data_IF_151608719107
#
_entry.id   IF_151608719107
#
_cell.length_a   1.000
_cell.length_b   1.000
_cell.length_c   1.000
_cell.angle_alpha   90.00
_cell.angle_beta   90.00
_cell.angle_gamma   90.00
#
_symmetry.space_group_name_H-M   'P 1'
#
loop_
_entity.id
_entity.type
_entity.pdbx_description
1 polymer ?
#
# COMPACT_ATOMS: atom_id res chain seq x y z
N UNK A 1 -3.07 -15.18 -7.98
CA UNK A 1 -3.33 -14.48 -6.89
C UNK A 1 -3.16 -14.37 -5.79
N UNK A 2 -2.46 -13.62 -4.81
CA UNK A 2 -1.59 -13.18 -3.79
C UNK A 2 -2.57 -12.30 -2.60
N UNK A 3 -4.02 -12.62 -2.54
CA UNK A 3 -5.04 -12.11 -2.19
C UNK A 3 -4.54 -10.46 -2.19
N UNK A 4 -4.95 -10.13 -1.15
CA UNK A 4 -4.89 -8.65 -1.13
C UNK A 4 -3.92 -7.39 -2.01
N UNK A 5 -2.74 -8.73 -1.85
CA UNK A 5 -1.57 -7.96 -2.45
C UNK A 5 -1.06 -8.05 -4.01
N UNK A 6 -1.99 -8.62 -4.58
CA UNK A 6 -2.14 -9.24 -5.81
C UNK A 6 -1.58 -8.11 -6.86
N UNK A 7 -2.61 -7.07 -6.66
CA UNK A 7 -2.28 -5.95 -7.69
C UNK A 7 -0.72 -5.29 -7.58
N UNK A 8 0.07 -5.41 -6.10
CA UNK A 8 1.29 -4.84 -5.96
C UNK A 8 2.45 -6.22 -6.51
N UNK A 9 1.91 -7.34 -6.77
CA UNK A 9 2.84 -8.70 -7.13
C UNK A 9 2.42 -8.34 -8.66
N UNK A 10 1.91 -8.35 -9.33
CA UNK A 10 1.53 -7.87 -10.69
C UNK A 10 2.53 -6.53 -11.33
N UNK A 11 2.47 -5.60 -10.58
CA UNK A 11 3.39 -4.44 -10.88
C UNK A 11 5.07 -5.13 -10.85
N UNK A 12 5.21 -5.56 -9.24
CA UNK A 12 6.45 -6.07 -9.45
C UNK A 12 7.06 -7.05 -10.31
N UNK A 13 5.90 -7.75 -10.78
CA UNK A 13 6.42 -9.09 -11.78
C UNK A 13 6.90 -8.43 -13.34
N UNK A 14 5.85 -7.50 -13.54
CA UNK A 14 6.02 -6.75 -14.71
C UNK A 14 7.31 -5.75 -14.71
N UNK A 15 7.36 -5.38 -14.06
CA UNK A 15 9.01 -4.61 -14.16
C UNK A 15 9.91 -5.39 -14.03
N UNK A 16 10.08 -7.14 -13.16
CA UNK A 16 11.00 -7.76 -13.61
C UNK A 16 11.10 -8.51 -15.41
N UNK A 17 9.65 -8.45 -15.77
CA UNK A 17 9.89 -8.53 -17.25
C UNK A 17 10.30 -7.60 -18.75
N UNK A 18 10.28 -6.63 -17.75
CA UNK A 18 10.86 -4.97 -18.25
C UNK A 18 12.47 -5.59 -18.36
N UNK A 19 12.75 -5.95 -17.15
CA UNK A 19 14.31 -5.44 -16.50
C UNK A 19 15.00 -6.93 -16.89
N UNK A 20 14.21 -7.84 -17.42
CA UNK A 20 14.96 -9.00 -17.96
C UNK A 20 14.98 -8.58 -19.53
N UNK A 21 14.67 -8.08 -20.56
CA UNK A 21 14.67 -7.49 -21.56
C UNK A 21 13.26 -8.70 -22.44
N UNK A 22 12.72 -9.41 -21.34
CA UNK A 22 11.36 -9.96 -22.07
C UNK A 22 10.14 -8.72 -22.33
N UNK A 23 10.12 -7.80 -22.48
CA UNK A 23 9.11 -6.84 -22.75
C UNK A 23 9.93 -5.72 -23.04
N UNK A 24 9.33 -4.88 -23.70
CA UNK A 24 9.61 -3.06 -23.36
C UNK A 24 8.40 -2.53 -22.73
N UNK A 25 7.27 -3.35 -22.84
CA UNK A 25 5.90 -2.32 -22.46
C UNK A 25 5.17 -3.85 -21.74
N UNK A 26 4.88 -3.22 -20.20
CA UNK A 26 3.53 -4.62 -19.62
C UNK A 26 2.54 -3.65 -19.11
N UNK A 27 1.45 -4.16 -19.49
CA UNK A 27 -0.04 -3.74 -18.44
C UNK A 27 -0.06 -4.21 -16.97
N UNK A 28 0.17 -3.74 -16.32
CA UNK A 28 0.43 -4.44 -14.80
C UNK A 28 -1.49 -4.02 -13.97
N UNK A 29 -1.62 -4.60 -13.29
CA UNK A 29 -2.90 -4.24 -12.61
C UNK A 29 -3.88 -5.37 -11.92
N UNK A 30 -5.09 -5.14 -11.29
CA UNK A 30 -5.79 -6.12 -10.47
C UNK A 30 -7.35 -5.44 -10.49
N UNK A 31 -8.25 -5.87 -10.45
CA UNK A 31 -9.84 -5.62 -10.47
C UNK A 31 -10.58 -6.49 -9.57
N UNK A 32 -11.36 -6.18 -8.60
CA UNK A 32 -11.84 -6.71 -7.94
C UNK A 32 -13.65 -6.48 -7.74
N UNK A 33 -14.62 -7.32 -8.24
CA UNK A 33 -16.21 -7.08 -7.72
C UNK A 33 -16.67 -8.44 -7.26
N UNK A 34 -16.13 -8.72 -6.04
CA UNK A 34 -16.65 -9.41 -5.20
C UNK A 34 -17.55 -9.16 -3.69
N UNK A 35 -18.47 -8.37 -4.10
CA UNK A 35 -19.35 -8.09 -3.12
C UNK A 35 -21.15 -8.72 -3.30
N UNK A 36 -20.70 -10.13 -2.88
CA UNK A 36 -21.85 -11.07 -2.98
C UNK A 36 -22.32 -11.38 -1.44
N UNK A 37 -23.33 -11.46 -1.23
CA UNK A 37 -23.87 -11.90 0.08
C UNK A 37 -23.00 -12.97 1.12
N UNK A 38 -22.33 -13.67 0.16
CA UNK A 38 -21.72 -15.10 0.64
C UNK A 38 -20.35 -14.57 1.43
N UNK A 39 -20.00 -14.06 0.04
CA UNK A 39 -18.97 -13.12 0.74
C UNK A 39 -18.55 -12.52 2.13
N UNK A 40 -19.74 -11.40 1.83
CA UNK A 40 -19.32 -10.53 3.36
C UNK A 40 -20.28 -11.25 4.78
N UNK A 41 -20.64 -12.58 4.42
CA UNK A 41 -20.89 -13.11 6.03
C UNK A 41 -19.87 -13.80 5.98
N UNK A 42 -18.87 -14.37 5.11
CA UNK A 42 -17.77 -14.95 5.41
C UNK A 42 -17.26 -14.19 6.57
N UNK A 43 -16.86 -13.18 5.62
CA UNK A 43 -15.96 -12.15 6.61
C UNK A 43 -16.28 -11.65 8.09
N UNK A 44 -17.58 -11.65 7.69
CA UNK A 44 -18.32 -11.20 9.26
C UNK A 44 -18.46 -12.15 10.17
N UNK A 45 -18.43 -13.68 9.63
CA UNK A 45 -17.76 -14.67 10.44
C UNK A 45 -16.48 -14.97 11.38
N UNK A 46 -15.20 -14.40 10.31
CA UNK A 46 -14.23 -14.11 10.40
C UNK A 46 -13.65 -12.88 11.03
N UNK A 47 -14.58 -12.18 12.03
CA UNK A 47 -14.76 -10.81 12.66
C UNK A 47 -13.89 -10.09 11.75
N UNK A 48 -12.98 -10.11 10.84
CA UNK A 48 -12.62 -8.99 9.99
C UNK A 48 -13.45 -7.64 9.50
N UNK A 49 -14.10 -8.10 9.58
CA UNK A 49 -15.51 -6.49 9.06
C UNK A 49 -15.86 -5.42 9.76
N UNK A 50 -15.54 -4.21 10.05
CA UNK A 50 -16.36 -3.41 10.51
C UNK A 50 -17.82 -3.75 11.19
N UNK A 51 -18.14 -3.59 12.56
CA UNK A 51 -19.45 -3.83 12.83
C UNK A 51 -20.17 -2.56 13.24
N UNK A 52 -19.52 -1.77 12.55
CA UNK A 52 -20.25 0.18 13.03
C UNK A 52 -21.38 0.06 11.77
N UNK A 53 -22.57 -0.45 11.64
CA UNK A 53 -23.50 -0.48 11.06
C UNK A 53 -24.23 1.25 11.23
N UNK A 54 -24.24 1.44 12.75
CA UNK A 54 -25.29 2.81 12.97
C UNK A 54 -24.56 4.28 12.15
N UNK A 55 -22.97 4.08 11.89
CA UNK A 55 -21.83 5.16 10.93
C UNK A 55 -21.60 4.68 10.12
N UNK A 56 -21.37 4.52 9.15
CA UNK A 56 -21.63 2.69 8.13
C UNK A 56 -20.01 4.36 7.54
N UNK A 57 -19.96 5.60 7.17
CA UNK A 57 -19.50 6.21 6.14
C UNK A 57 -18.07 6.37 7.31
N UNK A 58 -18.33 6.25 8.51
CA UNK A 58 -17.33 6.59 9.62
C UNK A 58 -16.88 4.74 10.18
N UNK A 59 -16.66 3.86 9.35
CA UNK A 59 -16.23 2.75 9.83
C UNK A 59 -15.00 1.78 9.09
N UNK A 60 -14.36 2.50 8.36
CA UNK A 60 -13.16 2.78 7.90
C UNK A 60 -12.07 3.66 8.48
N UNK A 61 -11.71 3.26 9.49
CA UNK A 61 -10.66 4.17 10.37
C UNK A 61 -9.07 3.66 10.19
N UNK A 62 -8.30 3.55 9.44
CA UNK A 62 -7.03 3.06 9.94
C UNK A 62 -6.20 3.79 10.86
N UNK A 63 -5.39 2.63 11.80
CA UNK A 63 -4.55 3.48 12.63
C UNK A 63 -5.13 4.17 13.90
N UNK A 64 -7.06 4.37 13.95
CA UNK A 64 -7.65 4.82 14.78
C UNK A 64 -7.73 3.71 16.09
N UNK A 65 -7.86 4.32 17.49
CA UNK A 65 -7.96 3.50 18.68
C UNK A 65 -9.24 2.89 18.30
N UNK A 66 -10.51 3.09 18.16
CA UNK A 66 -11.95 2.80 18.20
C UNK A 66 -12.52 1.64 16.44
N UNK A 67 -10.80 1.48 16.13
CA UNK A 67 -11.40 0.60 14.57
C UNK A 67 -11.14 -0.57 15.03
N UNK A 68 -12.41 -1.57 14.33
CA UNK A 68 -12.85 -2.72 14.35
C UNK A 68 -12.88 -3.83 13.35
N UNK A 69 -12.52 -3.26 12.54
CA UNK A 69 -12.22 -3.84 10.84
C UNK A 69 -12.23 -3.41 9.73
N UNK A 70 -12.61 -3.94 8.58
CA UNK A 70 -12.70 -3.18 7.64
C UNK A 70 -13.71 -3.07 7.02
N UNK A 71 -14.03 -2.48 5.86
CA UNK A 71 -15.19 -1.89 5.36
C UNK A 71 -14.33 -2.52 3.93
N UNK A 72 -15.48 -3.30 2.98
CA UNK A 72 -15.59 -3.77 1.89
C UNK A 72 -15.54 -3.26 0.56
N UNK A 73 -14.84 -3.17 -0.28
CA UNK A 73 -14.94 -2.38 -1.47
C UNK A 73 -14.64 -2.93 -3.08
N UNK A 74 -14.78 -2.40 -3.97
CA UNK A 74 -14.53 -2.91 -5.49
C UNK A 74 -13.88 -1.87 -6.41
N UNK A 75 -13.42 -2.53 -7.03
CA UNK A 75 -12.48 -1.44 -8.57
C UNK A 75 -11.58 -1.85 -8.74
N UNK A 76 -10.73 -1.70 -10.01
CA UNK A 76 -9.85 -1.55 -10.39
C UNK A 76 -8.74 -0.77 -11.06
N UNK A 77 -7.53 -1.02 -10.85
CA UNK A 77 -6.47 -0.05 -11.18
C UNK A 77 -5.45 -0.97 -12.14
N UNK A 78 -5.43 0.09 -13.20
CA UNK A 78 -3.96 -0.74 -14.45
C UNK A 78 -2.93 0.49 -14.47
N UNK A 79 -1.87 -0.04 -14.27
CA UNK A 79 -0.13 0.70 -15.09
C UNK A 79 -0.31 0.32 -16.66
N UNK A 80 0.50 1.18 -17.06
CA UNK A 80 1.54 0.56 -18.28
C UNK A 80 2.76 0.81 -17.75
N UNK A 81 3.32 0.08 -17.72
CA UNK A 81 5.11 -0.24 -17.63
C UNK A 81 5.69 -0.06 -18.59
N UNK A 82 6.97 1.00 -18.61
CA UNK A 82 7.86 0.33 -20.19
C UNK A 82 9.05 0.99 -19.81
N UNK A 83 10.10 0.01 -20.39
CA UNK A 83 11.52 0.67 -20.23
C UNK A 83 11.88 2.21 -20.49
N UNK A 84 12.57 2.60 -19.55
CA UNK A 84 12.89 3.95 -19.41
C UNK A 84 13.02 4.67 -20.63
N UNK A 85 14.24 4.24 -21.54
CA UNK A 85 14.64 4.62 -22.99
C UNK A 85 13.84 4.94 -23.66
N UNK A 86 12.74 3.68 -23.75
CA UNK A 86 11.89 3.44 -24.75
C UNK A 86 10.65 4.21 -24.41
N UNK A 87 10.04 4.25 -22.98
CA UNK A 87 9.36 5.39 -22.51
C UNK A 87 9.66 7.27 -23.13
N UNK A 88 11.26 7.40 -22.65
CA UNK A 88 12.00 8.64 -23.54
C UNK A 88 11.96 8.71 -24.48
N UNK A 89 12.25 7.70 -25.14
CA UNK A 89 12.49 8.12 -27.19
C UNK A 89 11.28 8.95 -27.64
N UNK A 90 10.02 7.97 -27.46
CA UNK A 90 8.61 8.15 -27.66
C UNK A 90 8.16 9.52 -27.25
N UNK A 91 8.51 10.10 -25.99
CA UNK A 91 7.86 11.28 -25.38
C UNK A 91 6.93 11.03 -24.69
N UNK A 92 7.18 9.67 -23.81
CA UNK A 92 6.07 9.80 -22.84
C UNK A 92 6.07 10.51 -21.15
N UNK A 93 4.89 10.46 -20.57
CA UNK A 93 4.54 11.39 -19.49
C UNK A 93 4.89 10.09 -18.68
N UNK A 94 5.89 10.14 -17.67
CA UNK A 94 6.83 9.47 -16.90
C UNK A 94 6.24 10.26 -15.84
N UNK A 95 5.13 9.37 -14.75
CA UNK A 95 4.72 9.20 -13.53
C UNK A 95 5.80 9.35 -12.38
N UNK A 96 6.03 8.17 -12.41
CA UNK A 96 7.39 7.88 -11.54
C UNK A 96 8.02 6.57 -11.91
N UNK A 97 9.43 6.36 -12.25
CA UNK A 97 10.24 5.31 -11.77
C UNK A 97 9.72 4.31 -10.78
N UNK A 98 9.37 3.18 -11.30
CA UNK A 98 9.65 1.62 -10.09
C UNK A 98 11.15 1.16 -9.81
N UNK A 99 11.28 1.80 -8.58
CA UNK A 99 12.80 1.92 -8.01
C UNK A 99 12.65 0.27 -7.80
N UNK A 100 12.30 -0.20 -7.13
CA UNK A 100 12.29 -1.53 -6.80
C UNK A 100 11.32 -2.05 -5.99
N UNK A 101 10.94 -3.53 -5.72
CA UNK A 101 10.06 -4.18 -5.04
C UNK A 101 10.55 -5.77 -4.69
N UNK A 102 10.25 -5.64 -3.85
CA UNK A 102 10.07 -7.01 -3.00
C UNK A 102 8.64 -7.61 -2.87
N UNK A 103 8.44 -8.88 -2.78
CA UNK A 103 7.67 -9.96 -1.92
C UNK A 103 8.46 -10.99 -1.01
N UNK A 104 7.30 -11.49 -0.07
CA UNK A 104 7.73 -12.35 0.61
C UNK A 104 6.24 -13.42 1.46
N UNK A 105 6.60 -14.17 2.63
CA UNK A 105 5.72 -15.24 2.86
C UNK A 105 5.73 -14.92 4.40
N UNK A 106 5.21 -14.77 5.12
CA UNK A 106 5.02 -15.13 6.91
C UNK A 106 4.96 -16.13 7.10
N UNK A 107 4.73 -17.15 6.52
CA UNK A 107 4.85 -18.18 7.17
C UNK A 107 4.67 -19.01 8.06
N UNK A 108 4.12 -18.14 8.96
CA UNK A 108 3.79 -18.07 10.63
C UNK A 108 2.38 -18.90 11.19
N UNK A 109 1.27 -17.72 10.79
CA UNK A 109 0.14 -18.45 10.64
C UNK A 109 -0.73 -17.86 9.57
N UNK A 110 -2.14 -18.59 9.63
CA UNK A 110 -3.06 -18.43 8.40
C UNK A 110 -3.24 -17.02 8.00
N UNK A 111 -3.69 -16.41 8.90
CA UNK A 111 -4.25 -15.25 9.29
C UNK A 111 -3.57 -13.94 10.09
N UNK A 112 -3.01 -14.49 10.99
CA UNK A 112 -2.54 -13.33 11.96
C UNK A 112 -1.40 -12.87 11.04
N UNK A 113 -1.31 -11.42 10.94
CA UNK A 113 0.08 -10.79 10.11
C UNK A 113 1.02 -11.24 11.15
N UNK A 114 2.64 -11.00 10.42
CA UNK A 114 3.78 -10.68 11.41
C UNK A 114 4.46 -9.79 10.93
N UNK A 115 4.91 -9.24 12.09
CA UNK A 115 5.56 -7.62 11.94
C UNK A 115 7.10 -7.67 11.02
N UNK A 116 7.89 -8.90 11.92
CA UNK A 116 8.76 -9.36 11.31
C UNK A 116 9.20 -9.13 9.86
N UNK A 117 8.50 -10.48 9.54
CA UNK A 117 8.18 -10.49 7.77
C UNK A 117 8.01 -9.61 6.73
N UNK A 118 6.71 -8.68 7.45
CA UNK A 118 6.46 -7.48 6.77
C UNK A 118 7.84 -6.49 6.91
N UNK A 119 8.33 -6.48 8.33
CA UNK A 119 9.79 -5.55 7.83
C UNK A 119 10.85 -5.85 7.11
N UNK A 120 10.69 -7.51 7.04
CA UNK A 120 11.97 -7.46 5.80
C UNK A 120 11.30 -7.34 4.59
N UNK A 121 9.77 -7.78 4.42
CA UNK A 121 9.80 -7.24 2.88
C UNK A 121 10.08 -5.76 2.75
N UNK A 122 9.60 -4.87 3.49
CA UNK A 122 9.96 -3.33 3.83
C UNK A 122 11.49 -3.16 3.10
N UNK A 123 12.55 -4.00 4.22
CA UNK A 123 14.01 -3.45 3.79
C UNK A 123 14.44 -4.23 2.71
N UNK A 124 13.86 -5.30 2.12
CA UNK A 124 14.58 -6.32 0.74
C UNK A 124 13.71 -5.07 -0.41
N UNK A 125 12.59 -4.22 -0.35
CA UNK A 125 12.61 -3.19 -1.54
C UNK A 125 13.13 -2.37 -1.55
N UNK A 126 13.49 -1.73 -0.55
CA UNK A 126 14.46 -0.78 -0.16
C UNK A 126 15.90 -1.14 -0.67
N UNK A 127 16.35 -2.59 -0.34
CA UNK A 127 17.71 -2.99 -0.97
C UNK A 127 17.55 -2.81 -2.28
N UNK A 128 16.40 -3.54 -2.90
CA UNK A 128 16.67 -3.76 -4.23
C UNK A 128 16.71 -2.49 -5.28
N UNK A 129 15.96 -1.31 -4.67
CA UNK A 129 15.62 0.11 -5.05
C UNK A 129 17.15 0.67 -4.98
N UNK A 130 18.13 0.02 -3.83
CA UNK A 130 19.66 0.72 -3.65
C UNK A 130 19.05 1.64 -3.12
N UNK A 131 18.52 1.97 -2.11
CA UNK A 131 17.79 3.48 -1.17
C UNK A 131 18.09 3.35 0.12
N UNK A 132 18.58 3.96 0.95
CA UNK A 132 18.46 3.91 2.73
C UNK A 132 16.56 4.38 3.16
N UNK A 133 16.53 4.15 4.41
CA UNK A 133 15.65 4.06 5.02
C UNK A 133 14.93 5.77 4.84
N UNK A 134 16.08 6.47 5.18
CA UNK A 134 15.95 8.31 4.99
C UNK A 134 15.43 8.33 3.65
N UNK A 135 15.78 7.88 2.67
CA UNK A 135 15.34 8.58 1.70
C UNK A 135 14.24 8.36 1.19
N UNK A 136 12.93 7.86 1.94
CA UNK A 136 11.45 7.36 1.83
C UNK A 136 10.73 8.69 2.31
N UNK A 137 10.16 9.49 1.44
CA UNK A 137 9.42 10.79 1.72
C UNK A 137 8.05 10.59 2.53
N UNK A 138 7.48 9.44 1.75
CA UNK A 138 6.13 9.06 2.18
C UNK A 138 5.85 7.47 1.93
N UNK A 139 5.05 6.90 3.13
CA UNK A 139 3.92 5.64 3.20
C UNK A 139 2.49 5.82 2.61
N UNK A 140 2.60 4.87 1.59
CA UNK A 140 1.18 4.81 1.74
C UNK A 140 0.64 3.02 1.97
N UNK A 141 0.11 3.14 3.42
CA UNK A 141 0.08 2.06 4.18
C UNK A 141 -0.98 1.16 3.34
N UNK A 142 -0.37 -0.16 4.14
CA UNK A 142 -2.19 -1.19 3.88
C UNK A 142 -3.18 -1.13 4.67
N UNK A 143 -2.83 -0.27 5.65
CA UNK A 143 -4.22 0.06 6.56
C UNK A 143 -5.04 -0.25 7.11
N UNK A 144 -5.53 -1.68 7.04
CA UNK A 144 -7.13 -2.04 6.82
C UNK A 144 -8.15 -1.64 7.57
N UNK A 145 -7.45 -1.20 8.94
CA UNK A 145 -8.49 -0.51 10.28
C UNK A 145 -8.67 -1.98 11.40
N UNK A 146 -8.10 -2.78 11.11
CA UNK A 146 -7.73 -4.18 11.77
C UNK A 146 -7.00 -3.82 13.24
N UNK A 147 -7.84 -4.44 14.26
CA UNK A 147 -6.38 -3.82 15.06
C UNK A 147 -4.93 -4.65 15.44
N UNK A 148 -5.40 -5.83 14.46
CA UNK A 148 -3.64 -6.55 14.89
C UNK A 148 -3.39 -5.98 13.38
N UNK A 149 -3.46 -5.80 12.69
CA UNK A 149 -2.95 -5.87 11.47
C UNK A 149 -2.43 -3.94 11.17
N UNK A 150 -3.42 -3.18 11.49
CA UNK A 150 -2.39 -1.73 11.96
C UNK A 150 -1.63 -1.92 13.44
N UNK A 151 -1.27 -2.54 13.82
CA UNK A 151 -0.74 -2.55 15.20
C UNK A 151 0.82 -3.40 14.43
N UNK A 152 0.43 -4.57 14.10
CA UNK A 152 1.68 -5.29 13.21
C UNK A 152 2.48 -4.19 11.83
N UNK A 153 1.56 -3.50 11.22
CA UNK A 153 2.36 -2.26 10.39
C UNK A 153 3.14 -1.30 10.38
N UNK A 154 2.38 -0.53 11.73
CA UNK A 154 2.99 0.43 12.63
C UNK A 154 4.06 -0.28 13.09
N UNK A 155 4.93 -1.81 13.86
CA UNK A 155 5.56 -2.08 14.09
C UNK A 155 6.48 -2.97 13.07
N UNK A 156 6.11 -2.85 12.17
CA UNK A 156 6.78 -3.50 10.96
C UNK A 156 7.64 -1.73 10.28
N UNK A 157 7.07 -1.18 10.33
CA UNK A 157 7.61 0.59 9.61
C UNK A 157 8.45 0.63 10.66
N UNK A 158 8.54 0.82 12.09
CA UNK A 158 9.66 0.88 13.17
C UNK A 158 10.93 0.12 12.82
N UNK A 159 10.64 -0.81 12.35
CA UNK A 159 11.75 -2.23 12.39
C UNK A 159 12.24 -1.62 10.73
N UNK A 160 11.66 -1.33 9.85
CA UNK A 160 12.44 -1.31 8.87
C UNK A 160 13.10 0.05 8.28
N UNK A 161 12.20 0.96 9.24
CA UNK A 161 13.09 2.56 8.83
C UNK A 161 13.59 3.34 10.20
N UNK A 162 13.28 2.39 10.79
CA UNK A 162 13.82 2.66 12.44
C UNK A 162 13.88 3.92 12.82
N UNK A 163 14.81 4.97 13.16
CA UNK A 163 14.37 6.05 13.75
C UNK A 163 13.48 7.45 12.76
N UNK A 164 13.76 6.79 11.49
CA UNK A 164 12.76 8.31 10.56
C UNK A 164 11.58 7.64 10.39
N UNK A 165 10.89 6.68 10.75
CA UNK A 165 9.75 5.76 10.59
C UNK A 165 8.59 6.80 11.41
N UNK A 166 9.24 7.88 12.43
CA UNK A 166 8.73 8.69 12.89
C UNK A 166 8.36 10.33 12.65
N UNK A 167 8.91 10.19 11.59
CA UNK A 167 9.29 11.24 10.61
C UNK A 167 8.44 11.61 9.05
N UNK A 168 8.17 9.96 8.82
CA UNK A 168 7.89 9.80 7.13
C UNK A 168 5.93 9.72 7.69
N UNK A 169 5.44 11.01 7.01
CA UNK A 169 4.39 10.74 6.40
C UNK A 169 3.66 9.30 6.25
N UNK A 170 2.36 8.79 6.87
CA UNK A 170 1.87 7.61 6.42
C UNK A 170 0.38 8.07 5.99
N UNK A 171 -0.15 7.55 5.19
CA UNK A 171 -1.85 7.15 4.66
C UNK A 171 -2.40 6.13 4.66
N UNK A 172 -3.55 5.73 4.46
CA UNK A 172 -4.31 4.88 3.73
C UNK A 172 -5.42 4.97 3.12
N UNK A 173 -5.33 4.77 1.86
CA UNK A 173 -6.40 5.08 0.98
C UNK A 173 -7.77 4.20 1.07
N UNK A 174 -7.60 3.44 2.17
CA UNK A 174 -9.06 2.42 2.12
C UNK A 174 -9.42 2.79 3.28
N UNK A 175 -10.04 4.11 3.99
CA UNK A 175 -10.36 5.28 4.46
C UNK A 175 -11.44 5.29 3.71
N UNK A 176 -10.97 5.67 2.64
CA UNK A 176 -11.80 6.53 1.69
C UNK A 176 -12.53 5.81 0.54
N UNK A 177 -11.93 5.11 0.15
CA UNK A 177 -12.53 3.54 -0.71
C UNK A 177 -12.67 2.32 0.07
N UNK A 178 -12.48 2.51 1.05
CA UNK A 178 -13.02 0.18 1.36
C UNK A 178 -11.76 -0.37 0.85
N UNK A 179 -11.61 -1.55 1.44
CA UNK A 179 -10.27 -2.59 0.96
C UNK A 179 -10.95 -3.22 -0.38
N UNK A 180 -10.63 -2.89 -1.18
CA UNK A 180 -10.62 -3.22 -2.75
C UNK A 180 -10.23 -4.93 -2.91
N UNK A 181 -9.75 -5.53 -2.32
CA UNK A 181 -8.99 -7.09 -2.21
C UNK A 181 -7.57 -6.71 -2.92
N UNK A 182 -7.71 -7.93 -4.29
CA UNK A 182 -7.16 -7.90 -4.63
C UNK A 182 -6.68 -6.45 -5.79
N UNK A 183 -7.43 -5.72 -6.21
CA UNK A 183 -7.64 -4.41 -6.99
C UNK A 183 -6.42 -3.18 -6.01
N UNK A 184 -6.45 -3.49 -4.67
CA UNK A 184 -5.81 -2.79 -3.50
C UNK A 184 -4.26 -1.98 -4.14
N UNK A 185 -3.61 -3.02 -4.22
CA UNK A 185 -2.12 -2.80 -4.80
C UNK A 185 -2.36 -1.89 -5.59
N UNK A 186 -2.99 -2.17 -6.78
CA UNK A 186 -3.02 -1.07 -7.58
C UNK A 186 -3.56 -0.03 -7.73
N UNK A 187 -4.80 -0.02 -7.40
CA UNK A 187 -5.30 1.37 -7.01
C UNK A 187 -4.14 2.30 -5.79
N UNK A 188 -3.57 2.01 -5.02
CA UNK A 188 -2.81 2.23 -4.12
C UNK A 188 -1.54 3.08 -4.79
N UNK A 189 -0.84 2.01 -5.59
CA UNK A 189 0.26 2.27 -6.41
C UNK A 189 -0.48 3.92 -6.96
N UNK A 190 -1.39 3.98 -8.01
CA UNK A 190 -2.02 4.99 -8.61
C UNK A 190 -1.91 6.20 -7.47
N UNK A 191 -2.82 5.93 -6.80
CA UNK A 191 -2.55 7.26 -5.43
C UNK A 191 -1.13 7.51 -4.78
N UNK A 192 -0.02 6.81 -4.79
CA UNK A 192 1.16 6.59 -4.53
C UNK A 192 2.01 7.34 -5.92
N UNK A 193 1.48 7.09 -7.20
CA UNK A 193 2.25 8.06 -8.40
C UNK A 193 1.42 9.51 -8.41
N UNK A 194 0.19 9.44 -8.28
CA UNK A 194 -0.19 11.16 -8.18
C UNK A 194 -0.03 12.05 -6.82
N UNK A 195 0.51 11.31 -5.72
CA UNK A 195 1.12 11.98 -4.61
C UNK A 195 3.10 12.47 -5.27
N UNK A 196 3.46 12.08 -5.60
CA UNK A 196 4.94 12.25 -6.63
C UNK A 196 4.64 12.77 -7.05
N UNK A 197 3.25 13.13 -8.37
CA UNK A 197 3.65 14.09 -9.16
C UNK A 197 3.03 15.48 -8.90
N UNK A 198 2.23 15.65 -7.83
CA UNK A 198 1.94 16.39 -7.26
C UNK A 198 1.80 16.98 -6.70
N UNK A 199 2.21 16.46 -5.54
CA UNK A 199 2.76 16.33 -3.79
C UNK A 199 1.75 16.43 -2.85
N UNK A 200 0.61 15.76 -3.26
CA UNK A 200 -0.11 16.11 -2.53
C UNK A 200 -0.38 14.43 -1.90
N UNK A 201 -0.19 14.41 -0.41
CA UNK A 201 -0.11 12.86 0.21
C UNK A 201 -2.04 13.10 1.10
N UNK A 202 -2.73 11.94 0.14
CA UNK A 202 -4.04 11.90 0.57
C UNK A 202 -4.15 11.67 2.36
N UNK A 203 -5.68 11.85 2.40
CA UNK A 203 -6.13 11.46 4.23
C UNK A 203 -5.79 10.30 4.40
N UNK A 204 -5.87 10.14 5.68
CA UNK A 204 -6.69 8.66 6.13
C UNK A 204 -7.76 9.27 7.01
N UNK A 205 -9.14 9.42 6.87
CA UNK A 205 -10.16 9.85 6.79
C UNK A 205 -10.86 8.69 8.38
N UNK A 206 -11.43 9.49 8.84
CA UNK A 206 -12.23 8.55 9.90
C UNK A 206 -11.37 8.36 11.27
N UNK A 207 -10.18 9.33 11.38
CA UNK A 207 -8.80 9.51 12.13
C UNK A 207 -9.43 10.25 13.31
N UNK A 208 -9.95 9.85 14.46
CA UNK A 208 -10.26 10.98 15.31
C UNK A 208 -9.70 10.54 16.57
N UNK A 209 -9.37 9.30 17.53
CA UNK A 209 -8.97 8.71 17.87
C UNK A 209 -7.78 8.42 17.85
N UNK A 210 -6.14 8.61 18.20
CA UNK A 210 -5.08 8.71 18.22
C UNK A 210 -5.15 7.03 18.79
N UNK A 211 -4.06 5.67 18.26
CA UNK A 211 -3.87 4.90 18.84
C UNK A 211 -2.52 5.18 19.74
N UNK A 212 -2.25 4.69 20.88
CA UNK A 212 -1.01 4.83 21.45
C UNK A 212 0.19 4.09 21.18
N UNK A 213 -0.69 2.59 20.86
CA UNK A 213 0.54 2.20 19.95
C UNK A 213 0.55 1.94 18.42
N UNK A 214 -0.02 2.70 18.12
CA UNK A 214 -0.15 3.33 16.25
C UNK A 214 0.41 5.10 16.85
N UNK A 215 1.99 4.97 16.73
CA UNK A 215 1.96 6.05 17.17
C UNK A 215 3.28 6.75 15.84
N UNK A 216 2.67 6.59 14.64
CA UNK A 216 3.44 7.05 13.61
C UNK A 216 2.60 8.58 13.30
N UNK A 217 3.69 9.01 12.23
CA UNK A 217 2.92 10.39 11.70
C UNK A 217 2.25 10.00 10.47
N UNK A 218 0.51 9.67 10.99
CA UNK A 218 -0.51 9.36 9.65
C UNK A 218 -1.02 10.75 9.50
N UNK A 219 -1.21 11.08 8.80
CA UNK A 219 -1.87 12.27 7.72
C UNK A 219 -3.57 12.31 8.18
N UNK A 220 -3.88 13.05 9.13
CA UNK A 220 -5.80 12.88 9.70
C UNK A 220 -6.42 13.67 8.77
N UNK A 221 -7.13 12.78 8.52
CA UNK A 221 -8.56 13.78 7.79
C UNK A 221 -8.67 14.64 6.63
N UNK A 222 -7.48 15.40 6.41
CA UNK A 222 -6.91 16.47 5.72
C UNK A 222 -5.72 16.48 5.07
N UNK A 223 -5.56 15.96 3.28
CA UNK A 223 -4.65 16.06 2.53
C UNK A 223 -3.39 16.90 2.59
N UNK A 224 -2.16 16.27 3.10
CA UNK A 224 -0.90 17.21 3.07
C UNK A 224 -0.31 17.56 2.03
N UNK A 225 0.46 18.67 1.77
CA UNK A 225 1.09 19.40 0.63
C UNK A 225 2.29 18.98 1.04
N UNK A 226 3.19 18.33 0.35
CA UNK A 226 4.42 18.19 0.81
C UNK A 226 5.72 17.33 -0.41
N UNK A 227 6.78 17.77 -0.93
CA UNK A 227 7.50 16.86 -1.61
C UNK A 227 7.75 16.10 -1.72
N UNK A 228 7.69 15.26 -2.31
CA UNK A 228 7.99 13.82 -2.07
C UNK A 228 8.62 13.05 -3.07
N UNK A 229 9.62 12.64 -3.23
CA UNK A 229 10.70 12.01 -4.34
C UNK A 229 10.61 11.18 -4.10
N UNK A 230 10.28 10.26 -2.97
CA UNK A 230 10.58 8.61 -3.46
C UNK A 230 9.06 8.22 -2.09
N UNK A 231 8.09 7.21 -2.99
CA UNK A 231 6.87 7.25 -1.52
C UNK A 231 7.42 5.31 -1.64
N UNK A 232 6.83 4.56 -0.67
CA UNK A 232 6.88 2.91 -0.83
C UNK A 232 5.52 2.78 -0.36
N UNK A 233 4.63 2.04 -1.06
CA UNK A 233 3.23 1.05 -1.16
C UNK A 233 3.34 0.00 -1.23
N UNK A 234 2.94 -0.33 -0.04
CA UNK A 234 3.13 -1.48 0.89
C UNK A 234 1.24 -2.49 1.02
N UNK A 235 1.17 -3.74 0.64
CA UNK A 235 0.39 -4.51 0.26
C UNK A 235 0.45 -5.66 1.07
N UNK A 236 -0.12 -6.14 2.40
CA UNK A 236 0.01 -7.49 2.91
C UNK A 236 -1.30 -8.21 2.79
N UNK A 237 -1.13 -9.07 2.42
CA UNK A 237 -2.28 -10.34 1.94
C UNK A 237 -2.85 -11.05 2.91
N UNK A 238 -4.02 -11.20 2.93
CA UNK A 238 -4.87 -12.16 3.73
C UNK A 238 -3.92 -13.74 3.42
N UNK A 239 -3.14 -14.31 4.42
CA UNK A 239 -2.54 -15.51 4.24
C UNK A 239 -0.98 -15.33 4.25
N UNK A 240 -0.81 -14.18 4.68
CA UNK A 240 0.64 -13.63 5.05
C UNK A 240 1.63 -13.14 3.94
N UNK A 241 1.27 -13.08 2.36
CA UNK A 241 1.62 -12.71 1.07
C UNK A 241 2.06 -11.50 1.09
N UNK A 242 3.27 -10.85 1.63
CA UNK A 242 3.49 -9.45 1.67
C UNK A 242 4.30 -8.88 0.21
N UNK A 243 3.72 -7.70 -0.49
CA UNK A 243 4.64 -7.20 -1.45
C UNK A 243 4.89 -5.82 -1.36
N UNK A 244 5.57 -5.41 -1.84
CA UNK A 244 5.82 -3.81 -1.23
C UNK A 244 6.62 -2.96 -2.59
N UNK A 245 6.74 -1.77 -3.36
CA UNK A 245 6.55 -0.99 -4.04
C UNK A 245 7.46 0.04 -4.06
N UNK A 246 8.82 0.19 -4.83
CA UNK A 246 8.96 1.61 -4.18
C UNK A 246 9.39 2.84 -5.45
N UNK A 247 8.90 3.52 -5.41
CA UNK A 247 8.47 4.49 -6.45
C UNK A 247 9.02 5.84 -6.49
N UNK A 248 9.62 6.51 -7.57
CA UNK A 248 10.88 7.81 -7.35
C UNK A 248 10.47 8.40 -8.37
N UNK A 249 10.18 9.75 -8.43
CA UNK A 249 9.70 11.33 -8.98
C UNK A 249 10.56 10.77 -9.73
N UNK A 250 10.29 11.36 -11.06
CA UNK A 250 10.98 11.08 -12.17
C UNK A 250 11.92 13.09 -12.18
N UNK A 251 13.23 13.17 -11.90
CA UNK A 251 13.52 14.33 -12.10
C UNK A 251 12.71 15.25 -13.20
N UNK A 252 12.42 16.69 -13.28
CA UNK A 252 12.34 17.36 -14.21
C UNK A 252 13.51 17.46 -14.71
N UNK A 253 13.23 17.12 -16.16
CA UNK A 253 14.38 16.70 -17.55
C UNK A 253 15.08 18.69 -17.65
#
# INVERSE_FOLDING_TARGET
STACATGTHAIGDATRFIQYGEADIMIAGASEAQLVPVFIDSLAKLKASSTRNDEPTRASRPFDLNRDGFVSGEGAGVLVLEEREHALARGAHIYAEVLGFASNIDAYHATKPEFESQARCISLALADAGIQAEDVDYVNAHGTATPLGDLSETKALKKALGPHAKKVPVSSNKSMIGHLWAASGAVEAIFTLLTLEHGIIPPTINYETPDPQCDLDYVPNVSRRATVRTAISQSFGFGGMNAVAVFRREADQ
#
